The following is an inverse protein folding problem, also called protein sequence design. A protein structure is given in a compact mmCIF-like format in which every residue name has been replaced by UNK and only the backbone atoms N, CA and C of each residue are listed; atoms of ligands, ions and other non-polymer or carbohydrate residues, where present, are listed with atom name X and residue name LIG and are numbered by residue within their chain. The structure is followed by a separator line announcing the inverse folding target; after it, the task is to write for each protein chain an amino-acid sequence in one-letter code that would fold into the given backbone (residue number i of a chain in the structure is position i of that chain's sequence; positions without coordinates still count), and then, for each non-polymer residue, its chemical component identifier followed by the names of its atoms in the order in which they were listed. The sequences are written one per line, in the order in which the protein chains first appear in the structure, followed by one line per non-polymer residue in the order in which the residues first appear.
data_IF_714843704345
#
_entry.id   IF_714843704345
#
_cell.length_a   1.000
_cell.length_b   1.000
_cell.length_c   1.000
_cell.angle_alpha   90.00
_cell.angle_beta   90.00
_cell.angle_gamma   90.00
#
_symmetry.space_group_name_H-M   'P 1'
#
loop_
_entity.id
_entity.type
_entity.pdbx_description
1 polymer ?
#
# COMPACT_ATOMS: atom_id res chain seq x y z
N UNK A 1 -0.95 -13.99 -13.13
CA UNK A 1 -1.47 -13.40 -12.30
C UNK A 1 -1.94 -11.84 -12.64
N UNK A 2 -2.91 -11.29 -12.00
CA UNK A 2 -3.23 -10.20 -12.17
C UNK A 2 -3.30 -9.29 -10.84
N UNK A 3 -3.00 -8.41 -10.57
CA UNK A 3 -3.43 -7.60 -9.68
C UNK A 3 -3.66 -5.94 -9.91
N UNK A 4 -5.17 -6.18 -9.16
CA UNK A 4 -5.84 -4.93 -9.37
C UNK A 4 -5.67 -3.72 -7.94
N UNK A 5 -5.44 -2.80 -8.09
CA UNK A 5 -5.61 -1.71 -7.25
C UNK A 5 -6.54 -0.76 -6.90
N UNK A 6 -6.74 -0.45 -6.13
CA UNK A 6 -8.09 0.86 -5.51
C UNK A 6 -7.27 1.63 -4.36
N UNK A 7 -7.83 2.80 -4.57
CA UNK A 7 -7.55 3.14 -2.99
C UNK A 7 -8.35 4.44 -2.74
N UNK A 8 -8.80 5.33 -1.84
CA UNK A 8 -9.35 6.07 -1.32
C UNK A 8 -8.40 7.61 -1.40
N UNK A 9 -8.44 8.72 -1.98
CA UNK A 9 -7.52 9.67 -1.73
C UNK A 9 -8.52 11.32 -1.80
N UNK A 10 -8.45 11.87 -0.60
CA UNK A 10 -9.17 12.97 -0.54
C UNK A 10 -8.38 14.09 -0.84
N UNK A 11 -8.05 15.13 -2.04
CA UNK A 11 -7.00 16.05 -2.19
C UNK A 11 -6.96 17.16 -1.13
N UNK A 12 -8.25 17.18 -0.06
CA UNK A 12 -8.13 18.83 0.56
C UNK A 12 -6.49 18.22 1.45
N UNK A 13 -6.70 17.01 2.43
CA UNK A 13 -5.30 16.75 3.16
C UNK A 13 -4.39 17.40 2.42
N UNK A 14 -3.89 17.11 0.88
CA UNK A 14 -2.87 17.54 0.67
C UNK A 14 -2.87 18.87 0.41
N UNK A 15 -4.12 19.77 -0.04
CA UNK A 15 -4.18 21.38 0.31
C UNK A 15 -4.19 21.95 1.37
N UNK A 16 -3.84 21.33 2.68
CA UNK A 16 -4.01 21.70 4.20
C UNK A 16 -4.29 21.60 5.27
N UNK A 17 -5.90 20.93 4.68
CA UNK A 17 -6.92 20.54 5.74
C UNK A 17 -6.29 19.91 6.41
N UNK A 18 -6.53 20.45 7.65
CA UNK A 18 -6.08 19.51 9.03
C UNK A 18 -6.87 18.62 9.48
N UNK A 19 -8.26 18.71 8.91
CA UNK A 19 -9.26 17.42 9.29
C UNK A 19 -8.82 16.48 8.71
N UNK A 20 -8.12 16.21 7.49
CA UNK A 20 -8.09 15.10 6.55
C UNK A 20 -6.44 14.80 6.71
N UNK A 21 -6.62 13.25 6.67
CA UNK A 21 -5.20 12.91 6.98
C UNK A 21 -4.46 13.08 5.31
N UNK A 22 -3.14 13.79 5.28
CA UNK A 22 -2.65 13.93 4.19
C UNK A 22 -2.64 11.84 3.37
N UNK A 23 -2.24 12.11 2.02
CA UNK A 23 -2.30 10.97 1.75
C UNK A 23 -3.46 9.95 1.03
N UNK A 24 -3.25 8.38 0.60
CA UNK A 24 -4.15 7.79 0.84
C UNK A 24 -4.76 7.13 2.31
N UNK A 25 -6.18 7.13 2.68
CA UNK A 25 -7.11 7.13 3.50
C UNK A 25 -7.07 4.88 3.36
N UNK A 26 -7.30 4.66 2.00
CA UNK A 26 -7.05 3.34 2.36
C UNK A 26 -6.49 2.76 0.85
N UNK A 27 -6.09 1.83 1.08
CA UNK A 27 -5.58 0.67 -0.35
C UNK A 27 -5.94 -0.71 -0.20
N UNK A 28 -6.84 -0.79 -0.90
CA UNK A 28 -7.54 -2.50 -1.60
C UNK A 28 -6.84 -3.13 -2.96
N UNK A 29 -6.57 -4.48 -2.94
CA UNK A 29 -6.07 -5.03 -4.07
C UNK A 29 -6.39 -6.24 -4.16
N UNK A 30 -6.95 -6.77 -5.39
CA UNK A 30 -7.43 -8.07 -5.46
C UNK A 30 -6.47 -8.74 -6.47
N UNK A 31 -6.21 -9.79 -6.61
CA UNK A 31 -5.21 -10.91 -7.55
C UNK A 31 -6.34 -11.64 -7.87
N UNK A 32 -5.88 -11.78 -9.43
CA UNK A 32 -6.55 -12.74 -10.50
C UNK A 32 -5.48 -14.24 -10.49
N UNK A 33 -5.74 -15.19 -10.34
CA UNK A 33 -4.84 -16.40 -10.64
C UNK A 33 -5.03 -16.92 -11.99
N UNK A 34 -4.27 -16.91 -13.32
CA UNK A 34 -4.57 -17.97 -14.47
C UNK A 34 -3.66 -18.66 -14.27
N UNK A 35 -4.49 -20.15 -13.41
CA UNK A 35 -3.61 -21.10 -13.02
C UNK A 35 -4.05 -22.45 -12.77
N UNK A 36 -3.53 -23.56 -13.02
CA UNK A 36 -4.46 -24.80 -12.51
C UNK A 36 -4.29 -25.44 -11.38
N UNK A 37 -3.62 -24.40 -10.39
CA UNK A 37 -3.46 -24.79 -9.02
C UNK A 37 -4.74 -24.48 -8.30
N UNK A 38 -5.12 -25.28 -7.54
CA UNK A 38 -6.00 -25.25 -6.40
C UNK A 38 -6.44 -23.99 -5.52
N UNK A 39 -7.77 -23.11 -5.46
CA UNK A 39 -7.74 -21.81 -4.72
C UNK A 39 -7.20 -22.27 -3.32
N UNK A 40 -6.73 -22.79 -2.69
CA UNK A 40 -6.20 -23.12 -1.22
C UNK A 40 -4.40 -23.12 -1.61
N UNK A 41 -4.31 -23.90 -2.30
CA UNK A 41 -2.55 -23.61 -2.82
C UNK A 41 -2.08 -21.76 -2.98
N UNK A 42 -3.20 -21.12 -4.11
CA UNK A 42 -2.82 -19.79 -4.29
C UNK A 42 -3.26 -18.64 -3.43
N UNK A 43 -4.18 -19.18 -2.20
CA UNK A 43 -4.38 -18.45 -1.04
C UNK A 43 -3.44 -18.34 0.07
N UNK A 44 -2.54 -19.86 0.21
CA UNK A 44 -1.16 -19.87 0.94
C UNK A 44 -0.31 -19.19 0.08
N UNK A 45 -0.07 -19.09 -1.30
CA UNK A 45 0.90 -18.50 -2.06
C UNK A 45 0.77 -16.97 -1.71
N UNK A 46 -0.55 -16.68 -1.85
CA UNK A 46 -0.31 -14.79 -1.09
C UNK A 46 -0.25 -14.56 -0.05
N UNK A 47 -0.91 -15.57 0.65
CA UNK A 47 -0.37 -15.40 2.14
C UNK A 47 1.07 -14.83 2.88
N UNK A 48 2.36 -16.23 2.06
CA UNK A 48 2.99 -16.12 1.62
C UNK A 48 4.03 -14.90 1.40
N UNK A 49 3.38 -14.06 0.32
CA UNK A 49 3.41 -12.84 -0.80
C UNK A 49 3.10 -11.88 0.53
N UNK A 50 2.10 -12.11 1.17
CA UNK A 50 1.75 -10.51 2.24
C UNK A 50 3.00 -10.33 3.07
N UNK A 51 3.20 -11.58 3.66
CA UNK A 51 4.15 -11.84 4.99
C UNK A 51 5.32 -11.35 4.61
N UNK A 52 5.75 -11.19 3.27
CA UNK A 52 6.94 -10.99 2.61
C UNK A 52 7.40 -9.89 1.94
N UNK A 53 6.40 -8.96 1.66
CA UNK A 53 6.06 -8.31 1.34
C UNK A 53 6.60 -6.71 1.83
N UNK A 54 7.17 -5.58 1.83
CA UNK A 54 7.96 -4.81 2.21
C UNK A 54 6.99 -3.83 1.98
N UNK A 55 6.51 -3.39 0.59
CA UNK A 55 5.04 -2.50 0.93
C UNK A 55 4.17 -2.23 1.70
N UNK A 56 3.70 -3.48 2.38
CA UNK A 56 2.99 -3.74 3.18
C UNK A 56 2.99 -3.21 4.72
N UNK A 57 4.50 -4.29 5.14
CA UNK A 57 4.82 -3.61 5.98
C UNK A 57 5.34 -2.13 6.26
N UNK A 58 5.73 -1.29 5.24
CA UNK A 58 5.61 0.41 5.71
C UNK A 58 4.53 0.68 5.84
N UNK A 59 3.89 0.47 4.79
CA UNK A 59 1.92 1.12 4.74
C UNK A 59 1.53 1.43 6.11
N UNK A 60 1.74 -0.21 6.89
CA UNK A 60 1.09 -0.27 8.10
C UNK A 60 1.56 -0.72 9.31
N UNK A 61 3.37 -0.15 9.11
CA UNK A 61 3.90 -0.02 10.78
C UNK A 61 3.85 1.76 10.40
N UNK A 62 4.29 2.17 9.33
CA UNK A 62 5.00 3.53 8.80
C UNK A 62 6.62 3.38 9.41
N UNK A 63 7.20 4.03 8.56
CA UNK A 63 8.36 4.04 8.50
C UNK A 63 9.45 5.65 9.17
N UNK A 64 10.48 5.66 9.78
CA UNK A 64 10.72 7.12 9.97
C UNK A 64 11.73 7.88 9.08
N UNK A 65 10.91 8.86 8.79
CA UNK A 65 11.54 9.99 7.50
C UNK A 65 11.94 11.23 7.87
N UNK A 66 13.35 11.60 8.02
CA UNK A 66 13.81 12.99 8.23
C UNK A 66 14.17 13.50 7.20
N UNK A 67 13.70 15.09 7.32
CA UNK A 67 14.27 16.13 6.32
C UNK A 67 15.78 16.36 7.00
N UNK A 68 16.88 16.17 6.75
CA UNK A 68 18.31 16.04 7.16
C UNK A 68 19.10 17.77 6.83
N UNK A 69 18.95 18.34 5.47
CA UNK A 69 19.12 19.57 5.15
C UNK A 69 17.81 20.02 4.10
N UNK A 70 17.92 21.49 4.18
CA UNK A 70 17.71 22.43 3.43
C UNK A 70 18.86 23.35 2.82
N UNK A 71 19.11 23.86 1.46
CA UNK A 71 20.13 24.30 0.91
C UNK A 71 19.90 25.62 0.13
N UNK A 72 20.30 26.69 0.28
CA UNK A 72 19.70 27.26 -0.50
C UNK A 72 21.22 28.31 -0.96
N UNK A 73 20.81 27.97 -2.78
CA UNK A 73 22.64 28.52 -3.58
C UNK A 73 21.97 29.49 -4.21
#
# INVERSE_FOLDING_TARGET
MTVNLEGDLDAAGFMGDPEIRNGFQAIRFGVVFDTDATPEACRHFMDAVEAACPLVDMLKLGIDVELNQVEIV
#
